data_IF_829989507817
#
_entry.id   IF_829989507817
#
_cell.length_a   1.000
_cell.length_b   1.000
_cell.length_c   1.000
_cell.angle_alpha   90.00
_cell.angle_beta   90.00
_cell.angle_gamma   90.00
#
_symmetry.space_group_name_H-M   'P 1'
#
loop_
_entity.id
_entity.type
_entity.pdbx_description
1 polymer ?
#
# COMPACT_ATOMS: atom_id res chain seq x y z
N UNK A 1 -35.25 3.82 20.31
CA UNK A 1 -33.71 3.97 20.66
C UNK A 1 -33.26 4.99 19.45
N UNK A 2 -32.91 6.58 19.61
CA UNK A 2 -32.36 7.22 18.86
C UNK A 2 -31.17 6.96 18.68
N UNK A 3 -30.47 7.04 17.09
CA UNK A 3 -29.52 6.84 16.64
C UNK A 3 -28.55 7.47 16.68
N UNK A 4 -27.85 7.47 16.95
CA UNK A 4 -26.19 8.60 16.91
C UNK A 4 -26.29 9.71 16.00
N UNK A 5 -27.29 8.80 14.43
CA UNK A 5 -26.83 10.23 13.39
C UNK A 5 -27.93 11.04 13.51
N UNK A 6 -29.57 10.61 14.75
CA UNK A 6 -30.44 11.62 14.96
C UNK A 6 -30.15 12.69 15.88
N UNK A 7 -29.20 12.70 16.11
CA UNK A 7 -28.30 13.64 17.48
C UNK A 7 -27.11 14.42 16.62
N UNK A 8 -27.42 14.34 15.28
CA UNK A 8 -25.95 14.96 14.37
C UNK A 8 -26.49 16.83 14.17
N UNK A 9 -28.04 16.59 14.25
CA UNK A 9 -28.74 18.17 13.76
C UNK A 9 -28.35 19.37 14.72
N UNK A 10 -28.10 18.69 15.58
CA UNK A 10 -27.96 20.14 16.50
C UNK A 10 -26.80 20.29 16.65
N UNK A 11 -25.74 19.53 16.33
CA UNK A 11 -24.63 19.77 16.00
C UNK A 11 -23.86 20.56 14.60
N UNK A 12 -24.24 20.78 13.63
CA UNK A 12 -24.57 21.24 12.42
C UNK A 12 -24.79 22.83 12.66
N UNK A 13 -25.46 23.28 13.62
CA UNK A 13 -26.47 24.09 13.62
C UNK A 13 -25.32 25.56 14.08
N UNK A 14 -24.02 24.87 15.50
CA UNK A 14 -23.43 25.33 15.76
C UNK A 14 -21.87 25.31 15.79
N UNK A 15 -21.34 26.86 14.97
CA UNK A 15 -19.44 26.12 14.57
C UNK A 15 -18.94 26.27 16.43
N UNK A 16 -18.74 24.73 16.56
CA UNK A 16 -17.74 24.09 17.43
C UNK A 16 -16.39 24.92 17.13
N UNK A 17 -15.76 25.56 17.55
CA UNK A 17 -14.40 25.85 17.28
C UNK A 17 -13.21 24.66 17.86
N UNK A 18 -13.30 24.22 16.83
CA UNK A 18 -12.42 22.54 17.67
C UNK A 18 -10.93 23.42 18.57
N UNK A 19 -10.67 23.28 19.55
CA UNK A 19 -9.31 23.77 20.25
C UNK A 19 -8.15 23.21 19.90
N UNK A 20 -7.93 22.51 19.15
CA UNK A 20 -6.75 22.03 18.40
C UNK A 20 -7.03 21.14 17.01
N UNK A 21 -6.33 22.00 15.71
CA UNK A 21 -6.68 20.96 14.90
C UNK A 21 -5.11 21.65 14.15
N UNK A 22 -4.81 20.31 12.93
CA UNK A 22 -3.70 20.17 12.30
C UNK A 22 -4.50 21.49 10.80
N UNK A 23 -3.57 21.85 10.10
CA UNK A 23 -3.77 22.79 8.80
C UNK A 23 -2.64 21.95 8.13
N UNK A 24 -3.50 21.70 7.07
CA UNK A 24 -2.31 20.39 6.15
C UNK A 24 -2.10 21.67 4.43
N UNK A 25 -0.69 22.17 4.60
CA UNK A 25 -0.53 22.72 3.33
C UNK A 25 -0.51 22.04 1.71
N UNK A 26 -1.32 21.99 1.18
CA UNK A 26 -1.01 21.19 -0.27
C UNK A 26 0.16 22.09 -1.13
N UNK A 27 0.30 23.28 -0.69
CA UNK A 27 1.20 23.26 -1.83
C UNK A 27 2.57 22.94 -1.23
N UNK A 28 2.98 23.32 0.04
CA UNK A 28 3.87 22.37 0.43
C UNK A 28 4.05 20.75 0.12
N UNK A 29 2.91 20.16 0.17
CA UNK A 29 2.95 18.62 0.01
C UNK A 29 3.38 18.51 -1.71
N UNK A 30 3.04 19.28 -2.83
CA UNK A 30 3.42 19.32 -3.81
C UNK A 30 4.60 19.74 -4.74
N UNK A 31 4.86 20.83 -3.89
CA UNK A 31 6.56 20.94 -3.38
C UNK A 31 7.37 19.62 -3.08
N UNK A 32 7.41 19.29 -2.49
CA UNK A 32 8.27 18.72 -1.60
C UNK A 32 7.75 16.85 -2.58
N UNK A 33 6.91 16.57 -2.75
CA UNK A 33 6.35 15.44 -3.73
C UNK A 33 7.64 16.11 -5.31
N UNK A 34 7.49 16.83 -5.90
CA UNK A 34 8.26 17.69 -6.74
C UNK A 34 9.76 16.93 -6.44
N UNK A 35 10.30 17.58 -5.53
CA UNK A 35 11.41 17.24 -4.96
C UNK A 35 12.11 15.95 -5.14
N UNK A 36 10.95 15.33 -4.21
CA UNK A 36 11.47 13.20 -4.59
C UNK A 36 11.59 13.42 -5.80
N UNK A 37 10.92 13.57 -6.87
CA UNK A 37 10.62 13.39 -8.21
C UNK A 37 11.77 13.93 -8.86
N UNK A 38 12.22 14.88 -8.75
CA UNK A 38 13.72 15.44 -9.46
C UNK A 38 14.57 14.95 -8.97
N UNK A 39 14.51 14.07 -7.73
CA UNK A 39 15.57 13.29 -7.69
C UNK A 39 15.50 12.24 -7.78
N UNK A 40 14.86 11.21 -7.88
CA UNK A 40 14.88 10.14 -8.88
C UNK A 40 14.41 9.78 -10.25
N UNK A 41 14.71 11.09 -10.73
CA UNK A 41 14.49 11.46 -12.39
C UNK A 41 13.65 10.66 -13.03
N UNK A 42 13.36 9.66 -14.07
CA UNK A 42 12.31 8.69 -14.67
C UNK A 42 12.23 7.72 -14.08
N UNK A 43 12.86 7.33 -12.53
CA UNK A 43 11.99 6.17 -11.77
C UNK A 43 10.46 6.33 -11.55
N UNK A 44 9.63 5.81 -11.49
CA UNK A 44 8.20 6.08 -11.49
C UNK A 44 8.23 6.20 -9.81
N UNK A 45 7.20 6.91 -9.25
CA UNK A 45 6.97 6.91 -7.59
C UNK A 45 5.24 6.29 -7.11
N UNK A 46 5.80 5.64 -6.26
CA UNK A 46 4.56 5.11 -5.53
C UNK A 46 4.60 6.17 -4.22
N UNK A 47 3.17 7.15 -4.15
CA UNK A 47 2.94 7.82 -2.76
C UNK A 47 2.29 7.09 -1.91
N UNK A 48 2.74 6.81 -0.76
CA UNK A 48 2.20 6.20 0.42
C UNK A 48 1.17 7.03 0.96
N UNK A 49 -0.39 6.55 1.14
CA UNK A 49 -1.34 7.42 1.90
C UNK A 49 -2.25 6.57 2.92
N UNK A 50 -1.19 5.42 3.02
CA UNK A 50 -2.05 4.69 4.36
C UNK A 50 -2.37 5.48 5.60
N UNK A 51 -3.30 5.24 6.89
CA UNK A 51 -3.58 5.95 7.85
C UNK A 51 -3.55 7.08 7.64
N UNK A 52 -5.14 7.44 6.55
CA UNK A 52 -5.28 8.49 6.43
C UNK A 52 -4.31 9.85 5.70
N UNK A 53 -3.21 9.15 5.16
CA UNK A 53 -1.70 9.73 4.94
C UNK A 53 -1.24 10.50 6.25
N UNK A 54 -0.87 9.62 6.45
CA UNK A 54 -0.49 9.52 8.15
C UNK A 54 -1.23 10.77 9.22
N UNK A 55 -2.60 11.28 9.05
CA UNK A 55 -3.24 11.95 9.41
C UNK A 55 -3.58 13.39 8.91
N UNK A 56 -2.89 13.28 7.09
CA UNK A 56 -2.84 14.41 6.47
C UNK A 56 -4.13 14.60 5.48
N UNK A 57 -5.08 13.68 6.02
CA UNK A 57 -6.12 13.32 5.12
C UNK A 57 -5.94 13.02 3.72
N UNK A 58 -6.16 10.99 3.25
CA UNK A 58 -5.66 9.95 2.45
C UNK A 58 -5.83 11.05 1.22
N UNK A 59 -7.52 11.46 0.65
CA UNK A 59 -8.12 11.83 -0.28
C UNK A 59 -7.67 13.18 -1.12
N UNK A 60 -7.31 14.26 -0.12
CA UNK A 60 -6.97 15.20 -0.72
C UNK A 60 -4.80 15.16 -1.37
N UNK A 61 -4.75 14.08 -0.49
CA UNK A 61 -2.96 14.17 -0.59
C UNK A 61 -2.87 13.26 -1.56
N UNK A 62 -3.91 12.19 -2.04
CA UNK A 62 -4.04 10.72 -3.12
C UNK A 62 -4.18 11.80 -4.60
N UNK A 63 -5.20 13.11 -4.75
CA UNK A 63 -5.08 13.53 -5.43
C UNK A 63 -4.18 14.83 -5.82
N UNK A 64 -3.58 15.29 -4.80
CA UNK A 64 -2.49 16.27 -4.92
C UNK A 64 -1.27 15.06 -5.57
N UNK A 65 -0.90 13.85 -5.61
CA UNK A 65 0.25 13.40 -5.60
C UNK A 65 0.01 12.73 -6.78
N UNK A 66 -1.61 12.23 -7.77
CA UNK A 66 -2.33 11.83 -8.78
C UNK A 66 -1.61 13.21 -9.94
N UNK A 67 -2.03 14.31 -9.50
CA UNK A 67 -1.84 15.47 -10.24
C UNK A 67 -0.17 15.83 -10.46
N UNK A 68 0.34 15.44 -9.38
CA UNK A 68 1.75 16.09 -9.68
C UNK A 68 2.94 14.83 -10.22
N UNK A 69 1.83 13.66 -10.73
CA UNK A 69 2.22 12.41 -11.98
C UNK A 69 2.65 11.21 -10.89
N UNK A 70 2.32 11.01 -9.62
CA UNK A 70 2.68 9.61 -8.95
C UNK A 70 2.17 8.65 -10.17
N UNK A 71 2.68 7.65 -9.59
CA UNK A 71 2.44 6.27 -10.87
C UNK A 71 1.53 5.52 -10.18
N UNK A 72 1.86 5.09 -9.19
CA UNK A 72 1.09 4.55 -7.78
C UNK A 72 0.50 4.67 -6.70
N UNK A 73 -0.53 4.57 -5.83
CA UNK A 73 -0.91 4.73 -4.56
C UNK A 73 -0.48 3.52 -3.54
N UNK A 74 -0.33 3.31 -2.41
CA UNK A 74 -0.03 2.50 -1.63
C UNK A 74 -0.69 2.97 -0.35
N UNK A 75 -1.49 2.29 0.59
CA UNK A 75 -2.45 1.61 1.36
C UNK A 75 -2.10 0.60 1.97
N UNK A 76 -2.71 0.81 3.43
CA UNK A 76 -2.38 0.05 4.92
C UNK A 76 -3.66 -1.41 4.19
N UNK A 77 -4.77 -0.94 4.22
CA UNK A 77 -5.64 -2.01 4.42
C UNK A 77 -7.00 -1.66 2.96
N UNK A 78 -7.87 -3.12 2.38
CA UNK A 78 -9.07 -2.60 1.82
C UNK A 78 -9.64 -1.38 1.85
N UNK A 79 -10.09 -1.22 3.19
CA UNK A 79 -11.22 0.46 3.53
C UNK A 79 -10.38 1.28 2.42
N UNK A 80 -9.25 1.37 2.91
CA UNK A 80 -8.53 3.00 2.56
C UNK A 80 -8.51 2.82 0.89
N UNK A 81 -7.93 1.21 0.11
CA UNK A 81 -8.15 1.45 -1.14
C UNK A 81 -9.68 1.75 -1.47
N UNK A 82 -10.63 1.55 -1.10
CA UNK A 82 -11.90 1.32 -1.41
C UNK A 82 -12.23 2.99 -1.57
N UNK A 83 -12.04 3.40 -0.03
CA UNK A 83 -12.12 5.10 -0.53
C UNK A 83 -11.48 5.90 -1.03
N UNK A 84 -10.16 5.71 -1.82
CA UNK A 84 -9.81 6.36 -2.74
C UNK A 84 -10.22 5.76 -4.20
N UNK A 85 -10.75 4.73 -4.17
CA UNK A 85 -11.80 4.40 -5.62
C UNK A 85 -13.11 5.46 -5.27
N UNK A 86 -13.57 5.17 -4.62
CA UNK A 86 -15.13 5.81 -4.22
C UNK A 86 -14.79 7.26 -4.43
N UNK A 87 -13.71 7.87 -4.45
CA UNK A 87 -13.25 9.18 -4.33
C UNK A 87 -13.03 9.98 -6.05
N UNK A 88 -12.97 8.28 -6.92
CA UNK A 88 -12.43 8.38 -8.51
C UNK A 88 -11.16 8.30 -8.53
N UNK A 89 -10.35 7.71 -7.86
CA UNK A 89 -9.09 7.46 -7.91
C UNK A 89 -8.70 6.77 -9.13
N UNK A 90 -8.02 6.60 -10.27
CA UNK A 90 -7.96 6.20 -11.19
C UNK A 90 -6.21 5.10 -10.98
N UNK A 91 -5.49 6.30 -10.35
CA UNK A 91 -4.08 5.29 -10.39
C UNK A 91 -3.89 3.71 -9.73
N UNK A 92 -3.42 2.77 -10.04
CA UNK A 92 -2.99 1.79 -9.49
C UNK A 92 -2.56 2.42 -7.93
N UNK A 93 -3.35 0.88 -7.52
CA UNK A 93 -3.53 0.83 -5.99
C UNK A 93 -3.13 -0.13 -5.04
N UNK A 94 -1.62 0.05 -4.41
CA UNK A 94 -0.95 -1.23 -3.60
C UNK A 94 -1.20 -1.30 -2.51
N UNK A 95 -2.55 -2.35 -1.70
CA UNK A 95 -2.61 -2.63 -0.45
C UNK A 95 -1.20 -3.76 0.12
N UNK A 96 -0.46 -2.51 1.17
CA UNK A 96 0.90 -3.26 1.49
C UNK A 96 0.78 -4.31 2.97
N UNK A 97 -0.66 -4.49 3.30
CA UNK A 97 -0.97 -5.10 4.49
C UNK A 97 -1.94 -6.78 4.33
N UNK A 98 -1.94 -7.46 4.93
CA UNK A 98 -3.20 -8.44 4.84
C UNK A 98 -4.63 -8.05 4.51
N UNK A 99 -5.08 -8.89 3.63
CA UNK A 99 -6.72 -8.86 2.89
C UNK A 99 -6.73 -10.29 3.02
N UNK A 100 -7.97 -10.21 3.84
CA UNK A 100 -8.75 -11.55 3.91
C UNK A 100 -9.12 -12.16 2.33
N UNK A 101 -9.08 -13.62 2.13
CA UNK A 101 -9.40 -14.10 0.64
C UNK A 101 -10.98 -13.64 0.15
N UNK A 102 -11.81 -13.80 1.23
CA UNK A 102 -13.49 -13.47 1.03
C UNK A 102 -13.47 -12.29 0.57
N UNK A 103 -12.75 -11.58 0.51
CA UNK A 103 -12.74 -10.10 -0.25
C UNK A 103 -12.16 -9.79 -1.75
N UNK A 104 -11.70 -11.48 -2.25
CA UNK A 104 -11.20 -11.36 -3.57
C UNK A 104 -12.02 -10.90 -4.54
N UNK A 105 -13.40 -10.98 -4.70
CA UNK A 105 -14.38 -10.43 -5.42
C UNK A 105 -14.32 -8.54 -5.59
N UNK A 106 -14.11 -8.67 -4.24
CA UNK A 106 -13.88 -6.52 -4.17
C UNK A 106 -12.45 -6.22 -4.83
N UNK A 107 -11.22 -7.29 -4.53
CA UNK A 107 -10.24 -6.94 -5.05
C UNK A 107 -10.07 -6.57 -6.65
N UNK A 108 -11.11 -7.43 -7.31
CA UNK A 108 -11.24 -7.50 -9.07
C UNK A 108 -11.48 -6.49 -8.86
N UNK A 109 -12.92 -6.64 -8.73
CA UNK A 109 -13.48 -5.43 -9.17
C UNK A 109 -13.12 -4.01 -9.40
N UNK A 110 -12.57 -3.58 -7.95
CA UNK A 110 -11.91 -2.40 -7.55
C UNK A 110 -10.49 -2.13 -8.22
N UNK A 111 -9.77 -2.88 -9.11
CA UNK A 111 -8.58 -3.60 -9.76
C UNK A 111 -8.03 -2.86 -8.56
N UNK A 112 -7.55 -3.41 -7.81
CA UNK A 112 -6.79 -3.24 -6.81
C UNK A 112 -5.67 -4.17 -6.60
N UNK A 113 -4.41 -4.11 -6.41
CA UNK A 113 -3.67 -4.90 -6.33
C UNK A 113 -3.01 -4.72 -4.40
N UNK A 114 -2.78 -6.67 -4.63
CA UNK A 114 -2.19 -6.77 -3.11
C UNK A 114 -0.72 -7.19 -2.96
N UNK A 115 -0.35 -7.09 -1.60
CA UNK A 115 1.04 -7.58 -0.89
C UNK A 115 0.76 -9.49 -1.28
N UNK A 116 1.57 -10.07 -1.45
CA UNK A 116 1.66 -11.65 -1.76
C UNK A 116 2.88 -11.96 -0.74
N UNK A 117 2.64 -12.37 0.36
CA UNK A 117 3.71 -12.33 1.34
C UNK A 117 4.36 -14.00 1.90
N UNK A 118 3.40 -15.02 1.25
CA UNK A 118 3.65 -16.45 2.25
C UNK A 118 2.90 -17.12 0.92
N UNK A 119 3.35 -18.34 0.65
CA UNK A 119 2.70 -19.26 0.18
C UNK A 119 0.69 -20.04 0.97
N UNK A 120 0.78 -19.68 2.01
CA UNK A 120 -0.71 -20.41 2.36
C UNK A 120 -1.19 -18.81 1.94
N UNK A 121 -1.11 -17.94 2.34
CA UNK A 121 -1.74 -16.55 1.85
C UNK A 121 -1.98 -16.65 0.05
N UNK A 122 -1.19 -16.75 -0.70
CA UNK A 122 -1.12 -17.20 -1.86
C UNK A 122 -2.00 -18.04 -1.95
N UNK A 123 -2.03 -19.11 -1.95
CA UNK A 123 -3.46 -20.05 -2.17
C UNK A 123 -4.63 -20.09 -1.90
N UNK A 124 -5.14 -19.16 -0.50
CA UNK A 124 -6.03 -19.14 -0.36
C UNK A 124 -6.73 -17.98 -1.15
N UNK A 125 -5.97 -16.91 -1.36
CA UNK A 125 -6.19 -15.63 -2.30
C UNK A 125 -6.82 -16.40 -3.86
N UNK A 126 -5.65 -17.17 -4.13
CA UNK A 126 -6.33 -17.57 -5.29
C UNK A 126 -7.16 -18.77 -5.76
N UNK A 127 -7.86 -19.67 -4.60
CA UNK A 127 -8.76 -20.07 -4.25
C UNK A 127 -9.78 -19.45 -4.33
N UNK A 128 -9.71 -18.31 -3.75
CA UNK A 128 -11.04 -17.39 -3.45
C UNK A 128 -11.69 -16.18 -5.09
N UNK A 129 -10.25 -16.28 -5.63
CA UNK A 129 -10.21 -15.33 -6.72
C UNK A 129 -10.72 -16.05 -8.25
N UNK A 130 -10.41 -17.56 -8.53
CA UNK A 130 -10.98 -18.66 -8.87
C UNK A 130 -12.59 -18.94 -9.13
N UNK A 131 -13.02 -18.66 -7.45
CA UNK A 131 -13.98 -18.61 -7.21
C UNK A 131 -15.30 -17.53 -7.24
N UNK A 132 -14.69 -16.44 -7.44
CA UNK A 132 -15.11 -15.02 -7.95
C UNK A 132 -15.12 -15.08 -9.32
N UNK A 133 -14.40 -16.05 -10.22
CA UNK A 133 -14.26 -15.73 -11.98
C UNK A 133 -13.46 -15.10 -12.56
N UNK A 134 -12.18 -14.65 -11.72
CA UNK A 134 -11.16 -13.61 -11.72
C UNK A 134 -9.80 -13.82 -11.12
N UNK A 135 -9.19 -12.99 -11.85
CA UNK A 135 -7.41 -13.44 -10.75
C UNK A 135 -7.27 -11.90 -10.32
N UNK A 136 -6.87 -12.25 -8.62
CA UNK A 136 -6.14 -10.76 -7.89
C UNK A 136 -4.89 -10.69 -8.74
N UNK A 137 -4.70 -9.16 -8.51
CA UNK A 137 -3.20 -8.90 -8.90
C UNK A 137 -2.24 -8.42 -7.97
N UNK A 138 -1.27 -9.20 -8.03
CA UNK A 138 -0.46 -8.88 -6.73
C UNK A 138 0.99 -8.80 -6.98
N UNK A 139 1.58 -8.11 -5.70
CA UNK A 139 2.88 -7.74 -5.73
C UNK A 139 3.51 -8.50 -4.79
N UNK A 140 4.85 -9.26 -5.28
CA UNK A 140 5.16 -10.34 -4.03
C UNK A 140 6.02 -9.21 -3.22
N UNK A 141 6.06 -9.78 -1.75
CA UNK A 141 6.89 -9.25 -0.60
C UNK A 141 8.10 -9.83 -0.43
N UNK A 142 9.03 -9.41 -0.72
CA UNK A 142 10.42 -9.98 -0.32
C UNK A 142 11.07 -9.28 0.98
N UNK A 143 11.11 -10.30 1.88
CA UNK A 143 11.75 -10.07 3.24
C UNK A 143 13.55 -10.30 2.90
N UNK A 144 13.93 -9.10 3.16
CA UNK A 144 15.39 -8.90 2.82
C UNK A 144 16.03 -8.66 4.20
N UNK A 145 15.20 -8.74 5.35
CA UNK A 145 15.96 -8.16 6.80
C UNK A 145 15.53 -7.52 7.39
N UNK A 146 13.76 -6.99 6.94
CA UNK A 146 12.65 -5.61 7.77
C UNK A 146 12.02 -6.91 8.75
N UNK A 147 12.08 -8.15 8.37
CA UNK A 147 11.79 -9.15 9.37
C UNK A 147 10.11 -9.06 9.73
N UNK A 148 9.12 -8.28 9.45
CA UNK A 148 7.94 -8.25 9.56
C UNK A 148 6.89 -9.19 8.45
N UNK A 149 6.66 -8.63 7.63
CA UNK A 149 6.08 -9.53 6.37
C UNK A 149 7.23 -10.07 5.41
N UNK A 150 6.32 -11.22 4.44
CA UNK A 150 7.58 -10.96 3.75
C UNK A 150 7.65 -12.96 3.24
N UNK A 151 8.19 -12.88 1.98
CA UNK A 151 9.26 -14.39 1.32
C UNK A 151 10.25 -14.28 2.06
N UNK A 152 10.86 -15.24 3.12
CA UNK A 152 12.21 -14.68 4.07
C UNK A 152 13.45 -14.24 3.05
N UNK A 153 14.11 -14.51 2.19
CA UNK A 153 14.87 -14.09 1.33
C UNK A 153 16.35 -13.75 2.39
N UNK A 154 16.14 -13.38 2.85
CA UNK A 154 17.81 -13.70 3.84
C UNK A 154 17.81 -14.59 5.19
N UNK A 155 16.67 -15.38 5.23
CA UNK A 155 17.15 -16.69 6.25
C UNK A 155 17.32 -17.84 5.35
N UNK A 156 16.63 -17.84 4.39
CA UNK A 156 16.56 -19.18 3.25
C UNK A 156 16.07 -18.75 1.65
N UNK A 157 17.25 -18.39 1.04
CA UNK A 157 16.64 -17.62 -0.21
C UNK A 157 16.15 -18.01 -1.03
N UNK A 158 16.73 -19.82 -1.23
CA UNK A 158 16.47 -20.30 -1.95
C UNK A 158 14.71 -21.28 -2.08
N UNK A 159 14.73 -21.32 -0.57
CA UNK A 159 13.06 -21.47 -0.22
C UNK A 159 12.48 -20.07 -0.74
N UNK A 160 12.84 -19.33 -0.17
CA UNK A 160 11.88 -18.17 -0.64
C UNK A 160 11.78 -17.87 -1.97
N UNK A 161 12.45 -17.71 -2.71
CA UNK A 161 12.26 -17.83 -4.32
C UNK A 161 11.46 -19.05 -4.94
N UNK A 162 11.59 -20.07 -4.31
CA UNK A 162 10.71 -21.42 -4.70
C UNK A 162 8.69 -21.41 -4.02
N UNK A 163 9.11 -20.92 -3.00
CA UNK A 163 7.49 -20.08 -2.66
C UNK A 163 7.35 -19.34 -3.49
N UNK A 164 7.73 -18.15 -3.73
CA UNK A 164 7.58 -16.79 -4.36
C UNK A 164 7.31 -17.91 -6.10
N UNK A 165 7.73 -18.24 -6.73
CA UNK A 165 7.19 -19.14 -7.62
C UNK A 165 6.29 -19.83 -7.76
N UNK A 166 5.79 -20.51 -6.68
CA UNK A 166 4.82 -20.91 -6.28
C UNK A 166 3.56 -20.25 -6.27
N UNK A 167 3.54 -18.90 -5.89
CA UNK A 167 3.00 -18.09 -6.00
C UNK A 167 2.39 -17.46 -7.22
N UNK A 168 3.27 -17.40 -8.22
CA UNK A 168 3.20 -16.67 -9.48
C UNK A 168 2.07 -17.90 -10.20
N UNK A 169 2.83 -18.75 -9.53
CA UNK A 169 1.73 -20.25 -10.53
C UNK A 169 0.75 -20.64 -10.54
N UNK A 170 -0.04 -20.14 -9.60
CA UNK A 170 -1.58 -20.13 -9.18
C UNK A 170 -2.25 -19.35 -10.39
N UNK A 171 -3.22 -20.44 -10.44
CA UNK A 171 -4.69 -19.81 -11.08
C UNK A 171 -5.37 -18.67 -11.21
N UNK A 172 -5.84 -18.17 -9.86
CA UNK A 172 -6.27 -17.03 -9.33
C UNK A 172 -6.08 -15.88 -9.26
N UNK A 173 -4.28 -15.76 -9.55
CA UNK A 173 -3.23 -14.66 -9.04
C UNK A 173 -3.01 -14.14 -10.47
N UNK A 174 -2.40 -13.25 -10.49
CA UNK A 174 -1.41 -12.39 -11.87
C UNK A 174 -0.30 -11.53 -10.88
N UNK A 175 0.69 -11.77 -11.05
CA UNK A 175 1.66 -11.18 -9.95
C UNK A 175 2.08 -9.98 -11.24
N UNK A 176 1.97 -9.05 -10.82
CA UNK A 176 2.35 -7.48 -11.61
C UNK A 176 3.33 -6.70 -10.84
N UNK A 177 4.57 -7.38 -10.23
CA UNK A 177 5.21 -6.88 -9.37
C UNK A 177 6.11 -7.01 -8.22
N UNK A 178 7.09 -6.94 -7.88
CA UNK A 178 8.11 -7.30 -6.49
C UNK A 178 8.58 -6.07 -5.82
N UNK A 179 7.82 -6.02 -4.67
CA UNK A 179 8.94 -5.09 -3.48
C UNK A 179 9.53 -5.61 -2.45
N UNK A 180 10.46 -4.59 -1.98
CA UNK A 180 10.58 -5.05 -0.73
C UNK A 180 10.78 -3.74 0.20
N UNK A 181 11.03 -3.72 1.23
CA UNK A 181 11.03 -2.36 2.39
C UNK A 181 12.29 -2.14 3.43
N UNK A 182 13.45 -1.50 3.40
CA UNK A 182 14.29 -0.86 4.27
C UNK A 182 13.83 -1.03 5.58
N UNK A 183 15.10 -1.56 6.57
CA UNK A 183 14.91 -1.28 7.68
C UNK A 183 15.08 -0.17 8.27
N UNK A 184 16.59 0.40 8.02
CA UNK A 184 17.13 1.32 8.18
C UNK A 184 18.29 2.14 7.50
N UNK A 185 17.14 2.56 5.83
CA UNK A 185 17.67 3.43 4.84
C UNK A 185 17.89 4.62 5.74
N UNK A 186 17.54 5.30 6.43
CA UNK A 186 17.23 6.59 6.96
C UNK A 186 18.34 7.12 7.97
N UNK A 187 18.57 5.82 8.26
CA UNK A 187 20.12 5.91 9.31
C UNK A 187 21.46 5.98 8.48
N UNK A 188 21.95 6.68 8.81
CA UNK A 188 23.76 6.83 8.03
C UNK A 188 24.65 6.37 9.01
N UNK A 189 24.86 5.80 10.14
CA UNK A 189 25.67 4.86 10.45
C UNK A 189 26.45 3.96 9.70
N UNK A 190 27.53 3.56 9.88
CA UNK A 190 28.37 2.73 8.67
C UNK A 190 27.12 1.24 9.00
N UNK A 191 27.05 0.55 10.06
CA UNK A 191 26.15 -0.56 9.94
C UNK A 191 24.86 -0.81 9.56
N UNK A 192 24.08 0.47 9.57
CA UNK A 192 22.91 0.73 8.78
C UNK A 192 23.28 1.21 7.36
N UNK A 193 24.63 1.58 7.46
CA UNK A 193 24.97 1.65 5.36
C UNK A 193 24.60 0.54 5.30
N UNK A 194 25.89 -0.17 5.83
CA UNK A 194 26.15 -1.86 5.47
C UNK A 194 24.79 -2.54 5.14
N UNK A 195 24.15 -2.81 6.34
CA UNK A 195 22.61 -3.57 6.22
C UNK A 195 21.78 -3.20 4.97
N UNK A 196 21.73 -2.02 5.28
CA UNK A 196 20.60 -1.19 3.86
C UNK A 196 21.35 -1.81 2.49
N UNK A 197 22.85 -1.95 2.05
CA UNK A 197 23.17 -2.33 1.02
C UNK A 197 23.39 -4.05 0.92
N UNK A 198 23.34 -4.71 2.39
CA UNK A 198 22.93 -6.02 2.12
C UNK A 198 21.68 -6.45 1.55
N UNK A 199 20.85 -5.83 2.42
CA UNK A 199 19.37 -5.66 1.63
C UNK A 199 19.01 -5.47 0.35
N UNK A 200 19.90 -4.43 -0.27
CA UNK A 200 19.69 -4.23 -1.78
C UNK A 200 20.30 -5.14 -2.32
N UNK A 201 21.38 -6.03 -1.98
CA UNK A 201 22.02 -7.33 -2.69
C UNK A 201 21.18 -8.42 -3.04
N UNK A 202 19.98 -8.59 -2.06
CA UNK A 202 19.02 -9.60 -1.59
C UNK A 202 18.37 -9.38 -2.53
N UNK A 203 17.77 -8.18 -2.56
CA UNK A 203 16.87 -7.60 -3.71
C UNK A 203 17.04 -8.19 -5.06
#
# INVERSE_FOLDING_TARGET
TLSLHDALPILKTQPFEKPVWAEIDLDALRHNFRAVKARAGDLPLCAVVKADSYGHGAVQCARVFAQEGAAWLAVSCLTEAVQLRQDGQTLPILILGHVQPEYAQTLIHEDITVACYSTEQAQNLSAAAVKAGGRVKIHLKADTGMGRIGFALRTDFDAAIRDMLTACALPGLEMTGLFQHFSVADDVSEDNIAYTAEQHRLF
#
